data_IF_373111683475
#
_entry.id   IF_373111683475
#
_cell.length_a   1.000
_cell.length_b   1.000
_cell.length_c   1.000
_cell.angle_alpha   90.00
_cell.angle_beta   90.00
_cell.angle_gamma   90.00
#
_symmetry.space_group_name_H-M   'P 1'
#
loop_
_entity.id
_entity.type
_entity.pdbx_description
1 polymer ?
#
# COMPACT_ATOMS: atom_id res chain seq x y z
N UNK A 1 -9.20 21.29 -16.53
CA UNK A 1 -8.18 20.56 -16.61
C UNK A 1 -8.96 19.98 -14.69
N UNK A 2 -8.47 18.69 -14.90
CA UNK A 2 -8.75 18.48 -13.22
C UNK A 2 -7.55 18.97 -12.43
N UNK A 3 -7.99 19.23 -11.27
CA UNK A 3 -6.65 19.21 -9.94
C UNK A 3 -6.67 17.93 -9.49
N UNK A 4 -7.78 17.78 -9.48
CA UNK A 4 -7.72 16.27 -8.59
C UNK A 4 -8.00 14.74 -9.48
N UNK A 5 -7.88 13.78 -8.63
CA UNK A 5 -7.56 12.25 -9.13
C UNK A 5 -8.55 11.16 -8.50
N UNK A 6 -9.82 11.03 -9.02
CA UNK A 6 -10.75 9.86 -8.30
C UNK A 6 -9.89 8.94 -8.03
N UNK A 7 -9.64 8.63 -7.03
CA UNK A 7 -9.10 6.87 -6.53
C UNK A 7 -9.85 6.10 -5.84
N UNK A 8 -9.61 5.09 -6.80
CA UNK A 8 -10.48 3.57 -5.87
C UNK A 8 -9.47 2.59 -5.24
N UNK A 9 -9.67 2.32 -4.49
CA UNK A 9 -8.54 1.13 -4.28
C UNK A 9 -9.63 0.16 -3.73
N UNK A 10 -9.82 -1.01 -4.87
CA UNK A 10 -11.11 -2.80 -4.51
C UNK A 10 -9.69 -3.94 -4.13
N UNK A 11 -10.15 -4.52 -3.17
CA UNK A 11 -9.90 -5.61 -2.50
C UNK A 11 -10.38 -7.20 -2.85
N UNK A 12 -10.81 -8.31 -3.34
CA UNK A 12 -11.72 -8.95 -3.38
C UNK A 12 -12.96 -8.95 -2.19
N UNK A 13 -12.65 -8.20 -0.92
CA UNK A 13 -13.59 -8.25 -0.64
C UNK A 13 -14.72 -7.23 -0.38
N UNK A 14 -14.12 -5.91 -0.87
CA UNK A 14 -14.63 -4.61 -0.72
C UNK A 14 -13.97 -3.58 -1.90
N UNK A 15 -14.74 -2.52 -1.72
CA UNK A 15 -14.16 -1.09 -2.42
C UNK A 15 -13.29 -0.65 -0.96
N UNK A 16 -12.34 -0.48 -0.48
CA UNK A 16 -11.70 -0.09 0.67
C UNK A 16 -11.33 1.42 0.43
N UNK A 17 -11.31 1.63 -0.44
CA UNK A 17 -10.81 3.45 -0.50
C UNK A 17 -11.65 3.42 -1.90
N UNK A 18 -12.64 4.93 -1.67
CA UNK A 18 -12.78 5.66 -2.83
C UNK A 18 -12.59 7.78 -2.54
N UNK A 19 -12.11 8.06 -3.14
CA UNK A 19 -11.55 9.25 -2.67
C UNK A 19 -10.63 10.30 -4.16
N UNK A 20 -10.86 11.42 -3.29
CA UNK A 20 -9.88 12.57 -3.95
C UNK A 20 -8.63 12.87 -3.52
N UNK A 21 -7.66 12.81 -4.46
CA UNK A 21 -6.48 12.82 -4.64
C UNK A 21 -5.63 14.21 -5.19
N UNK A 22 -4.73 14.77 -4.63
CA UNK A 22 -3.67 15.82 -5.61
C UNK A 22 -2.45 15.36 -6.21
N UNK A 23 -2.22 13.61 -5.02
CA UNK A 23 -1.37 13.01 -5.68
C UNK A 23 -1.13 11.55 -5.21
N UNK A 24 -0.44 10.85 -6.15
CA UNK A 24 -0.08 9.75 -5.65
C UNK A 24 1.10 8.72 -5.68
N UNK A 25 1.71 8.00 -4.29
CA UNK A 25 2.91 7.32 -4.33
C UNK A 25 2.49 5.79 -4.74
N UNK A 26 2.55 5.26 -6.18
CA UNK A 26 1.97 3.94 -5.80
C UNK A 26 2.91 2.87 -5.92
N UNK A 27 3.62 1.81 -5.26
CA UNK A 27 4.05 0.71 -5.02
C UNK A 27 4.43 0.05 -6.54
N UNK A 28 5.21 -0.13 -7.71
CA UNK A 28 4.85 -0.49 -8.92
C UNK A 28 6.28 -1.90 -8.62
N UNK A 29 5.95 -2.87 -9.30
CA UNK A 29 7.07 -3.90 -9.27
C UNK A 29 8.22 -3.44 -9.61
N UNK A 30 8.83 -2.16 -10.44
CA UNK A 30 10.33 -2.16 -10.57
C UNK A 30 10.63 -0.85 -9.88
N UNK A 31 9.58 -0.34 -8.79
CA UNK A 31 9.63 0.83 -7.88
C UNK A 31 8.74 1.70 -8.21
N UNK A 32 8.57 2.55 -7.35
CA UNK A 32 7.59 3.74 -7.05
C UNK A 32 7.28 4.44 -7.94
N UNK A 33 5.93 4.73 -8.17
CA UNK A 33 5.64 5.16 -9.36
C UNK A 33 4.25 6.93 -9.04
N UNK A 34 5.20 8.06 -9.20
CA UNK A 34 4.24 8.87 -8.55
C UNK A 34 3.87 9.40 -9.76
N UNK A 35 2.15 9.21 -9.13
CA UNK A 35 1.17 10.43 -10.29
C UNK A 35 0.42 11.26 -9.86
N UNK A 36 0.04 12.37 -10.89
CA UNK A 36 -0.40 13.89 -10.48
C UNK A 36 -1.45 13.66 -11.65
N UNK A 37 -2.30 14.67 -11.12
CA UNK A 37 -3.58 14.68 -12.53
C UNK A 37 -3.06 15.06 -13.83
N UNK A 38 -3.81 14.44 -14.60
CA UNK A 38 -3.04 14.55 -15.76
C UNK A 38 -2.21 13.62 -16.48
N UNK A 39 -1.76 12.66 -15.35
CA UNK A 39 -0.57 11.67 -15.65
C UNK A 39 -1.08 10.60 -17.10
N UNK A 40 -0.17 10.44 -18.25
CA UNK A 40 -0.74 9.52 -19.05
C UNK A 40 -0.90 7.99 -18.86
N UNK A 41 -1.81 7.70 -19.52
CA UNK A 41 -2.17 6.09 -19.03
C UNK A 41 -1.36 5.34 -19.41
N UNK A 42 -1.06 4.21 -17.89
CA UNK A 42 -0.36 3.25 -18.08
C UNK A 42 -1.36 2.50 -17.14
N UNK A 43 -1.18 1.18 -17.12
CA UNK A 43 -1.00 -0.41 -16.62
C UNK A 43 0.11 -0.51 -15.51
N UNK A 44 0.36 -0.95 -14.53
CA UNK A 44 1.47 -1.56 -13.96
C UNK A 44 1.27 -2.47 -12.58
N UNK A 45 1.56 -3.46 -12.59
CA UNK A 45 1.57 -4.48 -11.60
C UNK A 45 2.24 -4.13 -10.35
N UNK A 46 1.92 -4.31 -9.10
CA UNK A 46 2.20 -3.93 -7.92
C UNK A 46 3.35 -4.76 -7.19
N UNK A 47 4.42 -4.30 -6.32
CA UNK A 47 4.34 -5.05 -5.26
C UNK A 47 3.48 -4.78 -3.91
N UNK A 48 4.57 -5.75 -2.77
CA UNK A 48 4.13 -5.37 -1.53
C UNK A 48 4.81 -4.00 -1.74
N UNK A 49 3.52 -3.04 -0.75
CA UNK A 49 4.78 -1.94 -0.38
C UNK A 49 3.71 -0.54 0.09
N UNK A 50 4.00 0.17 0.40
CA UNK A 50 3.99 1.29 0.92
C UNK A 50 2.93 2.06 -0.34
N UNK A 51 1.11 2.28 -0.43
CA UNK A 51 0.60 2.91 -0.87
C UNK A 51 0.06 4.69 -0.54
N UNK A 52 0.48 5.81 -0.61
CA UNK A 52 0.44 6.61 0.29
C UNK A 52 -0.25 7.66 -1.24
N UNK A 53 -1.84 8.72 -0.58
CA UNK A 53 -1.88 9.80 -1.34
C UNK A 53 -2.31 11.03 -0.84
N UNK A 54 -2.52 12.35 -1.16
CA UNK A 54 -2.20 13.52 -0.30
C UNK A 54 -3.78 13.77 -0.95
N UNK A 55 -4.69 14.34 -0.17
CA UNK A 55 -5.99 14.75 -0.24
C UNK A 55 -5.31 16.42 -0.91
N UNK A 56 -6.98 16.72 -1.13
CA UNK A 56 -7.32 17.88 -1.11
C UNK A 56 -6.93 19.32 -0.24
N UNK A 57 -7.14 18.74 1.18
CA UNK A 57 -6.95 19.38 2.60
C UNK A 57 -5.63 19.57 2.77
N UNK A 58 -4.60 18.24 1.92
CA UNK A 58 -3.19 18.21 2.29
C UNK A 58 -2.70 17.40 3.17
N UNK A 59 -3.72 16.37 4.03
CA UNK A 59 -3.86 15.50 4.91
C UNK A 59 -3.21 13.96 3.32
N UNK A 60 -2.39 13.62 4.36
CA UNK A 60 -1.91 12.14 3.51
C UNK A 60 -2.35 11.00 4.09
N UNK A 61 -2.74 9.84 3.28
CA UNK A 61 -3.51 8.62 3.85
C UNK A 61 -2.36 7.63 3.24
N UNK A 62 -2.04 6.97 4.11
CA UNK A 62 -0.75 5.61 3.89
C UNK A 62 -1.78 4.46 3.98
N UNK A 63 -1.45 3.24 3.29
CA UNK A 63 -2.48 1.86 3.18
C UNK A 63 -1.07 0.94 3.10
N UNK A 64 -1.07 -0.31 3.51
CA UNK A 64 -0.35 -0.99 2.79
C UNK A 64 -0.84 -2.12 1.61
N UNK A 65 0.20 -2.18 0.24
CA UNK A 65 -0.84 -2.85 -0.70
C UNK A 65 0.78 -3.97 -0.73
N UNK A 66 -0.55 -5.14 -0.87
CA UNK A 66 -0.12 -6.70 -1.20
C UNK A 66 -0.12 -7.06 -2.38
N UNK A 67 0.00 -6.55 -3.65
CA UNK A 67 0.11 -7.32 -4.69
C UNK A 67 -0.72 -7.06 -5.90
N UNK A 68 -1.11 -7.10 -6.67
CA UNK A 68 -2.12 -6.56 -7.60
C UNK A 68 -2.03 -6.08 -8.94
N UNK A 69 -2.65 -4.70 -9.02
CA UNK A 69 -2.38 -3.67 -10.66
C UNK A 69 -2.91 -2.44 -10.15
N UNK A 70 -2.28 -1.48 -10.73
CA UNK A 70 -3.17 -0.25 -10.83
C UNK A 70 -3.03 0.07 -12.49
N UNK A 71 -3.97 0.65 -12.50
CA UNK A 71 -4.53 1.46 -13.95
C UNK A 71 -4.56 2.90 -13.40
N UNK A 72 -3.72 3.62 -14.44
CA UNK A 72 -3.40 5.20 -14.10
C UNK A 72 -4.11 6.03 -15.41
N UNK A 73 -4.90 7.06 -14.98
CA UNK A 73 -5.54 7.33 -16.31
C UNK A 73 -5.56 8.70 -15.72
N UNK A 74 -5.91 10.07 -16.75
CA UNK A 74 -5.42 11.43 -16.29
C UNK A 74 -6.23 11.78 -14.74
N UNK A 75 -7.36 11.47 -15.03
CA UNK A 75 -8.75 11.95 -13.75
C UNK A 75 -8.53 10.47 -13.24
N UNK A 76 -8.13 9.13 -13.20
CA UNK A 76 -8.83 8.37 -12.29
C UNK A 76 -7.80 7.48 -12.22
N UNK A 77 -7.28 6.96 -10.86
CA UNK A 77 -6.78 5.38 -10.91
C UNK A 77 -7.13 4.59 -10.03
N UNK A 78 -7.67 3.28 -10.37
CA UNK A 78 -8.03 2.62 -9.68
C UNK A 78 -7.04 1.35 -9.86
N UNK A 79 -7.09 0.92 -8.36
CA UNK A 79 -6.09 0.34 -7.40
C UNK A 79 -6.83 -1.34 -7.37
N UNK A 80 -6.25 -2.37 -8.16
CA UNK A 80 -7.19 -3.90 -7.86
C UNK A 80 -5.93 -4.58 -6.85
N UNK A 81 -5.87 -4.47 -5.62
CA UNK A 81 -4.99 -5.23 -4.94
C UNK A 81 -5.55 -6.66 -4.26
N UNK A 82 -4.38 -7.72 -3.99
CA UNK A 82 -4.91 -9.10 -3.43
C UNK A 82 -4.93 -8.62 -1.79
N UNK A 83 -4.33 -7.91 -1.39
CA UNK A 83 -4.55 -7.39 0.03
C UNK A 83 -4.48 -6.33 0.03
N UNK A 84 -5.23 -5.14 1.50
CA UNK A 84 -4.48 -3.97 1.23
C UNK A 84 -5.46 -3.26 2.72
N UNK A 85 -4.98 -3.10 3.54
CA UNK A 85 -5.34 -2.35 4.57
C UNK A 85 -4.85 -0.91 4.64
N UNK A 86 -5.41 0.64 5.21
CA UNK A 86 -5.32 1.40 5.86
C UNK A 86 -4.53 0.99 7.22
N UNK A 87 -3.28 2.34 6.88
CA UNK A 87 -2.34 2.32 8.21
C UNK A 87 -3.02 2.10 9.19
N UNK A 88 -3.97 3.05 10.08
CA UNK A 88 -4.54 2.82 11.38
C UNK A 88 -4.99 1.30 11.52
N UNK A 89 -5.79 0.76 10.56
CA UNK A 89 -6.15 -0.36 10.86
C UNK A 89 -5.11 -1.60 11.10
N UNK A 90 -3.71 -1.50 10.36
CA UNK A 90 -2.87 -2.71 11.12
C UNK A 90 -2.56 -2.73 12.69
N UNK A 91 -2.49 -4.07 12.54
CA UNK A 91 -2.09 -4.55 14.26
C UNK A 91 -0.76 -4.87 13.87
N UNK A 92 0.09 -4.46 14.74
CA UNK A 92 1.07 -4.18 14.96
C UNK A 92 2.12 -4.80 15.67
N UNK A 93 1.04 -6.06 16.23
CA UNK A 93 1.87 -7.27 17.39
C UNK A 93 1.43 -8.44 16.60
N UNK A 94 0.38 -8.36 15.89
CA UNK A 94 0.11 -9.43 15.22
C UNK A 94 0.85 -9.72 13.45
N UNK A 95 1.52 -8.57 13.05
CA UNK A 95 2.58 -8.74 11.87
C UNK A 95 3.70 -8.73 12.35
N UNK A 96 4.36 -8.35 13.80
CA UNK A 96 5.96 -8.94 13.74
C UNK A 96 5.52 -10.14 14.40
N UNK A 97 4.48 -11.16 15.02
CA UNK A 97 4.19 -12.45 14.65
C UNK A 97 4.08 -13.13 13.65
N UNK A 98 3.39 -12.91 12.78
CA UNK A 98 3.52 -12.89 11.30
C UNK A 98 5.14 -13.29 10.49
N UNK A 99 5.57 -12.04 10.69
CA UNK A 99 7.21 -11.83 10.61
C UNK A 99 8.35 -13.23 11.04
N UNK A 100 8.10 -13.11 12.59
CA UNK A 100 8.97 -14.27 13.08
C UNK A 100 8.55 -15.58 12.96
N UNK A 101 7.10 -15.98 12.02
CA UNK A 101 6.82 -17.58 12.44
C UNK A 101 7.36 -17.43 10.75
N UNK A 102 7.04 -17.00 9.77
CA UNK A 102 7.67 -16.81 8.34
C UNK A 102 9.33 -17.20 8.55
N UNK A 103 9.35 -16.35 9.49
CA UNK A 103 11.54 -16.33 9.08
C UNK A 103 11.93 -17.73 9.88
N UNK A 104 11.01 -18.11 11.05
CA UNK A 104 11.09 -19.79 11.15
C UNK A 104 11.13 -20.75 10.44
N UNK A 105 10.07 -20.63 9.34
CA UNK A 105 9.55 -21.70 8.56
C UNK A 105 10.86 -21.11 7.28
N UNK A 106 11.36 -20.55 7.03
CA UNK A 106 12.84 -19.97 6.15
C UNK A 106 13.74 -21.32 6.91
N UNK A 107 13.58 -21.80 7.89
CA UNK A 107 14.74 -22.19 8.73
C UNK A 107 14.67 -23.61 8.24
N UNK A 108 13.12 -24.43 8.05
CA UNK A 108 13.05 -25.90 7.96
C UNK A 108 12.39 -26.08 6.52
N UNK A 109 13.57 -27.02 6.27
CA UNK A 109 14.21 -27.54 5.06
C UNK A 109 12.97 -28.06 3.91
N UNK A 110 11.58 -28.63 4.89
CA UNK A 110 10.29 -29.10 4.37
C UNK A 110 9.26 -27.84 3.91
N UNK A 111 9.73 -26.44 4.05
CA UNK A 111 8.64 -25.39 4.54
C UNK A 111 8.52 -25.00 3.04
N UNK A 112 7.93 -24.45 2.26
CA UNK A 112 7.60 -23.46 1.05
C UNK A 112 8.16 -22.55 1.15
N UNK A 113 9.29 -22.08 0.54
CA UNK A 113 10.58 -20.79 0.85
C UNK A 113 9.58 -19.98 -0.07
N UNK A 114 9.13 -19.84 -0.48
CA UNK A 114 8.49 -18.70 -1.23
C UNK A 114 7.12 -17.73 -0.65
N UNK A 115 6.59 -18.82 -0.52
CA UNK A 115 4.96 -18.61 0.52
C UNK A 115 5.69 -17.66 1.80
N UNK A 116 6.61 -18.60 2.85
CA UNK A 116 7.41 -17.79 3.79
C UNK A 116 8.25 -16.76 3.37
N UNK A 117 8.67 -16.36 2.52
CA UNK A 117 9.48 -14.81 1.76
C UNK A 117 8.58 -13.70 1.95
N UNK A 118 7.23 -14.25 0.65
CA UNK A 118 6.17 -13.59 0.92
C UNK A 118 5.38 -13.32 1.98
N UNK A 119 5.09 -14.16 2.89
CA UNK A 119 4.73 -13.38 4.27
C UNK A 119 5.56 -12.56 4.70
N UNK A 120 7.12 -12.54 5.36
CA UNK A 120 8.13 -11.79 5.86
C UNK A 120 7.52 -10.72 4.90
N UNK A 121 7.87 -10.34 3.31
CA UNK A 121 7.34 -9.05 2.71
C UNK A 121 6.05 -8.18 3.31
N UNK A 122 5.02 -9.08 3.36
CA UNK A 122 3.82 -8.69 3.48
C UNK A 122 3.92 -8.17 5.11
N UNK A 123 4.33 -8.76 5.78
CA UNK A 123 4.34 -8.38 7.28
C UNK A 123 5.50 -7.42 7.72
N UNK A 124 7.00 -6.85 6.72
CA UNK A 124 7.09 -6.04 6.67
C UNK A 124 6.87 -4.96 6.07
N UNK A 125 6.20 -4.84 4.94
CA UNK A 125 5.13 -3.66 4.79
C UNK A 125 4.06 -2.93 5.58
N UNK A 126 3.81 -3.97 6.27
CA UNK A 126 2.74 -3.69 7.18
C UNK A 126 3.15 -2.68 8.46
N UNK A 127 4.40 -3.45 9.18
CA UNK A 127 5.52 -2.86 9.74
C UNK A 127 5.60 -1.60 9.48
N UNK A 128 6.35 -1.26 8.49
CA UNK A 128 6.92 0.28 7.92
C UNK A 128 5.76 0.97 7.87
N UNK A 129 4.75 0.58 7.08
CA UNK A 129 3.45 1.52 7.05
C UNK A 129 2.98 2.12 8.51
N UNK A 130 2.60 1.14 9.59
CA UNK A 130 2.01 1.49 10.93
C UNK A 130 3.67 2.45 11.18
N UNK A 131 4.66 2.23 11.04
CA UNK A 131 5.44 3.04 11.82
C UNK A 131 5.54 3.91 11.47
N UNK A 132 5.50 4.66 9.89
CA UNK A 132 5.15 6.45 9.18
C UNK A 132 4.12 6.67 9.62
N UNK A 133 2.88 5.89 10.33
CA UNK A 133 1.57 6.21 10.24
C UNK A 133 1.83 7.39 11.68
N UNK A 134 2.28 6.43 12.84
CA UNK A 134 2.66 6.73 14.08
C UNK A 134 3.73 7.88 14.25
N UNK A 135 4.80 7.93 13.49
CA UNK A 135 5.47 8.99 13.21
C UNK A 135 4.98 10.37 12.82
N UNK A 136 3.76 10.04 12.01
CA UNK A 136 2.83 11.02 11.45
C UNK A 136 2.32 11.87 12.23
N UNK A 137 1.69 11.36 13.10
CA UNK A 137 0.97 11.99 14.30
C UNK A 137 1.90 12.28 15.77
N UNK A 138 2.84 11.85 15.89
CA UNK A 138 4.03 12.50 16.50
C UNK A 138 4.16 13.71 16.09
N UNK A 139 4.52 13.87 14.73
CA UNK A 139 4.87 15.32 13.97
C UNK A 139 3.45 16.22 14.20
N UNK A 140 2.52 16.33 14.61
CA UNK A 140 0.99 16.48 14.17
C UNK A 140 1.27 17.43 15.79
N UNK A 141 1.98 16.79 16.84
CA UNK A 141 1.99 17.62 18.39
C UNK A 141 3.00 18.97 18.31
N UNK A 142 2.22 19.78 18.57
CA UNK A 142 3.13 21.07 18.97
C UNK A 142 4.15 20.92 20.06
#
# INVERSE_FOLDING_TARGET
MADTIQLEIVTPERLLVSDQATELQIPGLSGYLGVLPGHAPLITELRSGEFSYRRPDGSIQRLAIHWGFAEVLPDKVTVLAERAEKASDIDVEVAKRQRQMAEEQLKNPEADKEEALRLIERAKTRLEVAGRHDNSLLNMIP
#
